data_IF_697546677473
#
_entry.id   IF_697546677473
#
_cell.length_a   1.000
_cell.length_b   1.000
_cell.length_c   1.000
_cell.angle_alpha   90.00
_cell.angle_beta   90.00
_cell.angle_gamma   90.00
#
_symmetry.space_group_name_H-M   'P 1'
#
loop_
_entity.id
_entity.type
_entity.pdbx_description
1 polymer ?
#
# COMPACT_ATOMS: atom_id res chain seq x y z
N UNK A 1 2.78 -9.16 1.86
CA UNK A 1 2.83 -8.40 3.03
C UNK A 1 2.69 -6.97 2.41
N UNK A 2 3.42 -6.53 1.17
CA UNK A 2 3.61 -5.51 0.53
C UNK A 2 2.17 -5.33 -0.03
N UNK A 3 1.70 -5.91 -1.25
CA UNK A 3 0.17 -6.32 -1.71
C UNK A 3 -0.67 -5.98 -0.71
N UNK A 4 -0.73 -6.03 0.47
CA UNK A 4 -1.89 -5.86 1.98
C UNK A 4 -1.35 -5.26 2.48
N UNK A 5 0.05 -4.52 2.42
CA UNK A 5 0.50 -4.05 3.85
C UNK A 5 0.73 -4.16 4.83
N UNK A 6 -0.43 -5.48 4.96
CA UNK A 6 -0.32 -6.15 6.28
C UNK A 6 0.94 -6.17 7.30
N UNK A 7 1.10 -6.09 8.34
CA UNK A 7 2.04 -6.38 9.41
C UNK A 7 2.31 -7.48 10.00
N UNK A 8 3.53 -8.14 9.89
CA UNK A 8 4.06 -9.25 10.06
C UNK A 8 3.19 -10.44 11.19
N UNK A 9 3.22 -9.94 11.91
CA UNK A 9 2.06 -10.79 13.04
C UNK A 9 0.88 -11.12 12.48
N UNK A 10 0.18 -10.11 11.54
CA UNK A 10 -1.53 -9.73 10.40
C UNK A 10 -1.25 -10.91 9.40
N UNK A 11 0.07 -11.59 9.46
CA UNK A 11 0.42 -12.38 8.00
C UNK A 11 0.24 -13.60 8.63
N UNK A 12 1.01 -13.90 9.39
CA UNK A 12 1.38 -15.09 10.98
C UNK A 12 -0.21 -15.65 11.07
N UNK A 13 -0.49 -14.71 11.33
CA UNK A 13 -2.37 -15.15 12.05
C UNK A 13 -3.57 -15.33 10.82
N UNK A 14 -2.89 -15.34 9.23
CA UNK A 14 -3.72 -15.40 7.99
C UNK A 14 -4.26 -16.68 7.84
N UNK A 15 -5.71 -16.96 8.14
CA UNK A 15 -6.31 -18.20 7.70
C UNK A 15 -6.90 -18.38 5.91
N UNK A 16 -6.75 -19.37 5.93
CA UNK A 16 -7.34 -19.71 4.14
C UNK A 16 -9.11 -19.06 4.21
N UNK A 17 -9.86 -19.25 5.25
CA UNK A 17 -10.82 -18.68 5.55
C UNK A 17 -11.16 -17.19 5.65
N UNK A 18 -10.15 -16.67 5.87
CA UNK A 18 -9.92 -15.31 5.52
C UNK A 18 -9.73 -14.11 4.22
N UNK A 19 -9.38 -15.34 3.30
CA UNK A 19 -9.41 -14.95 2.07
C UNK A 19 -10.38 -15.12 0.81
N UNK A 20 -10.91 -14.14 0.30
CA UNK A 20 -12.12 -14.65 -0.82
C UNK A 20 -11.24 -14.35 -2.13
N UNK A 21 -11.02 -15.54 -3.08
CA UNK A 21 -11.06 -14.91 -4.41
C UNK A 21 -12.06 -14.92 -5.54
N UNK A 22 -11.95 -13.70 -6.15
CA UNK A 22 -12.30 -13.42 -7.38
C UNK A 22 -11.66 -13.74 -8.76
N UNK A 23 -11.84 -13.11 -9.57
CA UNK A 23 -11.48 -13.57 -11.14
C UNK A 23 -10.30 -12.45 -11.37
N UNK A 24 -10.45 -11.34 -11.19
CA UNK A 24 -9.56 -10.25 -10.78
C UNK A 24 -8.48 -9.55 -9.66
N UNK A 25 -9.01 -10.29 -8.83
CA UNK A 25 -8.31 -10.12 -7.11
C UNK A 25 -9.04 -11.04 -5.94
N UNK A 26 -8.12 -10.84 -4.69
CA UNK A 26 -8.70 -11.39 -3.59
C UNK A 26 -9.15 -10.44 -2.98
N UNK A 27 -10.03 -10.82 -2.21
CA UNK A 27 -10.50 -9.72 -0.91
C UNK A 27 -9.91 -10.55 0.75
N UNK A 28 -9.33 -10.26 1.23
CA UNK A 28 -8.59 -10.62 2.31
C UNK A 28 -9.23 -9.39 3.67
N UNK A 29 -9.58 -10.34 4.87
CA UNK A 29 -9.92 -9.93 5.77
C UNK A 29 -8.99 -10.10 7.25
N UNK A 30 -8.13 -9.14 7.57
CA UNK A 30 -7.32 -8.74 8.27
C UNK A 30 -7.56 -8.56 9.91
N UNK A 31 -7.63 -9.24 10.79
CA UNK A 31 -7.11 -8.67 12.34
C UNK A 31 -6.30 -8.06 12.66
N UNK A 32 -6.25 -6.43 13.46
CA UNK A 32 -6.13 -5.77 13.64
C UNK A 32 -5.69 -6.19 15.29
N UNK A 33 -4.98 -4.82 15.68
CA UNK A 33 -4.94 -4.34 17.26
C UNK A 33 -6.38 -4.43 17.53
N UNK A 34 -6.99 -5.15 18.66
CA UNK A 34 -7.77 -4.90 19.77
C UNK A 34 -9.17 -5.25 18.57
N UNK A 35 -8.94 -6.31 18.19
CA UNK A 35 -9.73 -7.16 16.98
C UNK A 35 -10.47 -6.75 16.12
N UNK A 36 -10.12 -5.45 15.54
CA UNK A 36 -10.85 -4.30 14.41
C UNK A 36 -10.55 -5.06 12.93
N UNK A 37 -11.58 -6.04 12.50
CA UNK A 37 -11.32 -6.63 11.27
C UNK A 37 -11.50 -5.32 10.44
N UNK A 38 -10.07 -5.09 9.23
CA UNK A 38 -10.24 -4.79 8.27
C UNK A 38 -10.16 -5.40 7.00
N UNK A 39 -10.92 -5.33 5.65
CA UNK A 39 -11.19 -6.10 4.44
C UNK A 39 -10.19 -5.07 3.61
N UNK A 40 -9.34 -5.66 2.55
CA UNK A 40 -8.90 -5.06 1.96
C UNK A 40 -8.53 -6.06 0.29
N UNK A 41 -8.59 -5.19 -0.80
CA UNK A 41 -8.49 -6.28 -2.02
C UNK A 41 -6.85 -6.29 -2.32
N UNK A 42 -6.31 -7.32 -2.28
CA UNK A 42 -4.58 -7.52 -2.94
C UNK A 42 -4.88 -7.42 -4.52
N UNK A 43 -4.15 -7.42 -5.44
CA UNK A 43 -4.22 -7.48 -7.03
C UNK A 43 -4.25 -8.57 -7.11
N UNK A 44 -4.74 -9.30 -8.73
CA UNK A 44 -4.60 -10.21 -9.49
C UNK A 44 -3.30 -11.08 -9.59
N UNK A 45 -2.09 -10.71 -9.77
CA UNK A 45 -1.06 -11.05 -9.69
C UNK A 45 -0.62 -11.72 -8.25
N UNK A 46 -0.73 -10.89 -6.78
CA UNK A 46 -0.85 -11.88 -5.73
C UNK A 46 -1.93 -12.79 -4.87
N UNK A 47 -2.91 -12.20 -5.68
CA UNK A 47 -3.77 -13.45 -5.28
C UNK A 47 -3.99 -14.32 -6.71
N UNK A 48 -3.45 -14.89 -7.43
CA UNK A 48 -2.67 -16.13 -8.21
C UNK A 48 -1.64 -16.83 -7.35
N UNK A 49 -1.03 -15.85 -7.20
CA UNK A 49 0.21 -16.20 -6.39
C UNK A 49 -0.39 -17.15 -5.07
N UNK A 50 -0.76 -16.63 -4.35
CA UNK A 50 -1.66 -16.98 -3.06
C UNK A 50 -2.80 -18.44 -3.40
N UNK A 51 -3.17 -17.92 -4.63
CA UNK A 51 -4.29 -18.95 -4.47
C UNK A 51 -3.38 -20.55 -4.63
N UNK A 52 -2.24 -19.90 -6.02
CA UNK A 52 -1.84 -21.65 -5.93
C UNK A 52 -0.36 -21.88 -4.71
N UNK A 53 -0.08 -21.14 -4.43
CA UNK A 53 0.55 -21.15 -2.87
C UNK A 53 -0.84 -22.34 -1.82
N UNK A 54 -1.69 -22.19 -1.99
CA UNK A 54 -2.80 -22.46 -0.89
C UNK A 54 -3.12 -23.90 -1.59
N UNK A 55 -3.63 -24.31 -3.16
CA UNK A 55 -3.69 -25.32 -3.53
C UNK A 55 -2.59 -26.55 -3.91
N UNK A 56 -1.06 -25.65 -3.70
CA UNK A 56 0.09 -26.63 -3.85
C UNK A 56 -0.03 -27.01 -2.69
N UNK A 57 -0.03 -26.45 -1.61
CA UNK A 57 0.26 -27.04 -0.35
C UNK A 57 -0.99 -28.07 0.47
N UNK A 58 -2.01 -27.72 -0.45
CA UNK A 58 -3.61 -28.07 0.32
C UNK A 58 -4.10 -27.99 1.58
N UNK A 59 -3.92 -26.90 1.39
CA UNK A 59 -4.23 -25.92 2.83
C UNK A 59 -5.81 -25.69 3.07
N UNK A 60 -6.49 -26.25 3.97
CA UNK A 60 -7.83 -26.48 4.66
C UNK A 60 -8.55 -25.09 5.52
N UNK A 61 -9.63 -24.97 5.20
CA UNK A 61 -10.10 -23.80 4.81
C UNK A 61 -9.76 -22.84 6.22
N UNK A 62 -9.87 -23.93 7.61
CA UNK A 62 -9.68 -23.23 9.32
C UNK A 62 -8.44 -23.28 9.20
N UNK A 63 -7.39 -23.69 8.67
CA UNK A 63 -6.32 -23.58 8.82
C UNK A 63 -5.16 -22.19 8.31
N UNK A 64 -3.82 -21.89 8.88
CA UNK A 64 -3.05 -20.87 8.72
C UNK A 64 -2.59 -20.79 7.12
N UNK A 65 -2.47 -20.34 6.41
CA UNK A 65 -1.67 -19.91 5.19
C UNK A 65 -0.25 -19.99 5.41
N UNK A 66 0.53 -19.89 5.99
CA UNK A 66 1.66 -19.49 6.53
C UNK A 66 1.71 -20.73 7.80
N UNK A 67 2.91 -21.98 7.32
CA UNK A 67 3.21 -22.52 8.20
C UNK A 67 4.85 -22.75 8.29
N UNK A 68 5.08 -23.11 9.77
CA UNK A 68 6.45 -23.58 9.56
C UNK A 68 6.92 -24.92 9.28
N UNK A 69 7.93 -25.25 9.31
CA UNK A 69 8.43 -27.15 9.15
C UNK A 69 8.00 -27.82 10.97
N UNK A 70 7.70 -27.19 11.74
CA UNK A 70 7.45 -27.52 12.83
C UNK A 70 6.05 -26.83 13.57
N UNK A 71 5.48 -25.87 13.29
CA UNK A 71 4.30 -25.53 13.83
C UNK A 71 3.15 -24.94 12.70
N UNK A 72 1.59 -25.47 12.76
CA UNK A 72 0.57 -24.87 12.07
C UNK A 72 0.91 -23.89 11.77
N UNK A 73 1.73 -22.91 11.91
CA UNK A 73 0.95 -21.04 12.32
C UNK A 73 2.57 -21.03 12.43
N UNK A 74 2.80 -19.94 11.11
CA UNK A 74 4.37 -19.24 10.96
C UNK A 74 4.83 -18.29 12.10
N UNK A 75 6.16 -18.16 12.68
CA UNK A 75 6.19 -16.54 13.53
C UNK A 75 6.95 -15.74 12.92
N UNK A 76 6.94 -14.95 13.52
CA UNK A 76 6.90 -13.55 13.20
C UNK A 76 8.79 -13.76 12.95
N UNK A 77 9.42 -14.22 13.77
CA UNK A 77 11.11 -14.05 13.39
C UNK A 77 11.17 -15.44 12.45
N UNK A 78 10.34 -15.83 11.92
CA UNK A 78 10.60 -16.45 10.29
C UNK A 78 10.36 -15.50 9.56
N UNK A 79 9.22 -15.31 9.73
CA UNK A 79 9.10 -13.97 8.55
C UNK A 79 10.41 -13.04 8.43
N UNK A 80 11.53 -12.39 9.51
CA UNK A 80 12.25 -11.91 9.63
C UNK A 80 13.07 -12.36 9.06
N UNK A 81 13.46 -13.60 9.20
CA UNK A 81 14.86 -14.24 8.53
C UNK A 81 14.57 -14.73 7.06
N UNK A 82 13.21 -14.86 6.79
CA UNK A 82 13.21 -14.84 5.08
C UNK A 82 12.77 -13.70 4.88
N UNK A 83 12.71 -12.32 5.11
CA UNK A 83 13.03 -11.00 4.47
C UNK A 83 14.44 -11.19 4.50
N UNK A 84 15.31 -10.85 5.69
CA UNK A 84 16.92 -11.09 5.78
C UNK A 84 17.27 -11.71 4.68
N UNK A 85 16.91 -13.15 4.46
CA UNK A 85 17.81 -13.37 3.50
C UNK A 85 17.29 -13.12 1.89
N UNK A 86 16.32 -12.85 1.42
CA UNK A 86 15.83 -11.66 0.64
C UNK A 86 16.13 -10.80 0.38
N UNK A 87 16.79 -9.78 1.36
CA UNK A 87 16.93 -8.25 1.50
C UNK A 87 18.70 -8.48 1.18
N UNK A 88 19.35 -9.29 1.38
CA UNK A 88 20.86 -9.76 1.66
C UNK A 88 20.95 -10.67 -0.17
N UNK A 89 20.27 -10.93 -0.89
CA UNK A 89 20.29 -11.44 -2.13
C UNK A 89 19.82 -10.10 -2.94
N UNK A 90 18.96 -9.44 -2.80
CA UNK A 90 18.19 -8.24 -3.23
C UNK A 90 19.64 -6.88 -3.36
N UNK A 91 20.36 -7.15 -2.48
CA UNK A 91 21.53 -6.32 -2.49
C UNK A 91 22.34 -6.69 -2.67
N UNK A 92 23.10 -7.67 -3.25
CA UNK A 92 23.77 -8.60 -3.96
C UNK A 92 23.89 -8.40 -5.76
N UNK A 93 21.81 -8.46 -5.98
CA UNK A 93 22.20 -8.28 -7.04
C UNK A 93 21.76 -6.98 -7.78
N UNK A 94 20.90 -6.03 -6.88
CA UNK A 94 20.92 -4.53 -7.10
C UNK A 94 21.10 -3.36 -6.31
N UNK A 95 22.73 -3.46 -5.73
CA UNK A 95 23.12 -2.90 -4.82
C UNK A 95 22.62 -1.68 -4.87
N UNK A 96 22.48 -0.80 -6.06
CA UNK A 96 21.65 0.67 -6.12
C UNK A 96 20.45 0.87 -5.60
N UNK A 97 19.68 0.08 -5.24
CA UNK A 97 18.61 0.12 -4.90
C UNK A 97 18.25 -0.33 -3.59
N UNK A 98 19.65 -0.68 -2.71
CA UNK A 98 19.29 -0.72 -1.24
C UNK A 98 20.18 0.16 -0.67
N UNK A 99 19.87 1.28 -0.41
CA UNK A 99 20.79 2.17 -0.17
C UNK A 99 20.96 2.53 1.64
N UNK A 100 19.95 2.02 2.02
CA UNK A 100 20.24 1.80 4.10
C UNK A 100 20.15 0.62 4.41
N UNK A 101 21.04 0.66 5.24
CA UNK A 101 21.92 0.07 6.35
C UNK A 101 21.19 -1.21 6.93
N UNK A 102 19.74 -0.86 7.33
CA UNK A 102 19.18 -2.24 7.94
C UNK A 102 17.61 -1.97 7.29
N UNK A 103 16.91 -3.47 6.47
CA UNK A 103 15.28 -3.46 6.30
C UNK A 103 15.27 -4.57 7.15
N UNK A 104 13.53 -3.97 7.59
CA UNK A 104 13.01 -4.83 8.42
C UNK A 104 11.69 -5.25 7.34
N UNK A 105 10.83 -6.60 7.80
CA UNK A 105 9.67 -6.34 7.48
C UNK A 105 8.50 -5.24 7.64
N UNK A 106 8.35 -4.33 8.62
CA UNK A 106 7.85 -3.45 8.56
C UNK A 106 8.81 -1.88 7.67
N UNK A 107 9.88 -2.25 6.61
CA UNK A 107 9.91 -1.37 5.64
C UNK A 107 9.16 -1.86 4.45
N UNK A 108 8.48 -2.96 4.35
CA UNK A 108 7.75 -3.43 3.20
C UNK A 108 6.21 -3.02 3.44
N UNK A 109 5.77 -2.43 4.49
CA UNK A 109 4.63 -1.88 4.73
C UNK A 109 4.35 -0.36 4.50
N UNK A 110 6.05 0.37 4.80
CA UNK A 110 6.29 1.52 5.09
C UNK A 110 6.12 2.08 2.79
N UNK A 111 6.90 1.17 2.62
CA UNK A 111 6.73 1.36 0.80
C UNK A 111 6.11 1.44 0.06
N UNK A 112 4.83 0.27 0.85
CA UNK A 112 3.11 -0.09 0.14
C UNK A 112 2.42 1.49 0.72
N UNK A 113 2.28 2.01 1.93
CA UNK A 113 2.16 3.70 2.02
C UNK A 113 2.67 4.30 1.23
N UNK A 114 4.22 4.87 0.80
CA UNK A 114 4.32 5.70 0.10
C UNK A 114 4.24 5.28 -1.39
N UNK A 115 4.25 4.49 -1.85
CA UNK A 115 3.96 3.90 -3.42
C UNK A 115 2.52 3.99 -3.37
N UNK A 116 1.40 4.06 -2.23
CA UNK A 116 0.60 5.02 -2.86
C UNK A 116 -0.12 6.00 -2.60
N UNK A 117 0.38 6.73 -1.72
CA UNK A 117 0.32 8.26 -1.86
C UNK A 117 0.98 8.60 -3.08
N UNK A 118 2.68 7.82 -3.84
CA UNK A 118 2.95 8.43 -5.35
C UNK A 118 1.96 8.28 -6.08
N UNK A 119 1.00 6.92 -6.02
CA UNK A 119 -0.08 6.72 -6.83
C UNK A 119 -1.11 8.23 -6.88
N UNK A 120 -1.24 8.61 -6.21
CA UNK A 120 -2.30 9.53 -5.97
C UNK A 120 -3.37 9.19 -4.85
N UNK A 121 -3.14 7.86 -4.13
CA UNK A 121 -3.87 7.42 -3.37
C UNK A 121 -4.52 8.25 -2.23
N UNK A 122 -5.46 8.92 -1.63
CA UNK A 122 -6.25 9.62 -0.58
C UNK A 122 -5.37 9.77 0.81
N UNK A 123 -4.42 10.26 1.58
CA UNK A 123 -4.03 9.54 2.96
C UNK A 123 -4.79 9.08 4.16
N UNK A 124 -6.08 9.19 4.09
CA UNK A 124 -7.52 8.66 4.64
C UNK A 124 -7.61 7.17 4.45
N UNK A 125 -7.75 7.11 2.89
CA UNK A 125 -7.90 5.49 2.60
C UNK A 125 -6.35 4.96 2.67
N UNK A 126 -4.94 5.54 2.44
CA UNK A 126 -3.80 4.79 2.72
C UNK A 126 -3.95 4.44 4.34
N UNK A 127 -4.55 5.22 5.65
CA UNK A 127 -4.49 4.87 6.73
C UNK A 127 -5.42 3.74 7.08
N UNK A 128 -6.46 3.89 6.35
CA UNK A 128 -7.79 2.77 6.57
C UNK A 128 -6.99 1.51 6.36
N UNK A 129 -6.67 1.29 4.90
CA UNK A 129 -5.72 0.27 4.34
C UNK A 129 -4.73 -0.72 5.20
N UNK A 130 -3.95 0.53 5.80
CA UNK A 130 -3.31 0.15 7.09
C UNK A 130 -3.40 -0.17 8.18
N UNK A 131 -4.52 0.20 8.34
CA UNK A 131 -5.58 -0.12 9.54
C UNK A 131 -4.58 0.97 10.94
N UNK A 132 -3.93 1.75 10.40
CA UNK A 132 -3.71 2.88 11.54
C UNK A 132 -4.97 3.66 12.34
N UNK A 133 -4.77 3.72 13.79
CA UNK A 133 -5.69 4.16 14.65
C UNK A 133 -5.83 5.37 14.38
N UNK A 134 -4.55 5.94 14.12
CA UNK A 134 -4.47 7.51 14.47
C UNK A 134 -3.93 8.06 13.11
N UNK A 135 -4.61 9.86 12.12
CA UNK A 135 -3.50 9.98 11.42
C UNK A 135 -2.43 10.18 11.03
N UNK A 136 -1.27 10.48 12.68
CA UNK A 136 -0.63 11.04 12.57
C UNK A 136 0.53 9.74 12.04
N UNK A 137 0.08 8.83 12.52
CA UNK A 137 0.91 7.61 12.22
C UNK A 137 0.91 7.22 10.52
N UNK A 138 0.27 8.12 9.90
CA UNK A 138 0.24 7.86 8.37
C UNK A 138 1.01 9.20 7.94
N UNK A 139 0.82 10.65 8.69
CA UNK A 139 1.22 11.48 7.99
C UNK A 139 2.45 11.93 8.30
N UNK A 140 3.84 10.83 8.68
CA UNK A 140 5.14 10.32 8.40
C UNK A 140 5.05 10.19 7.25
N UNK A 141 3.97 9.93 5.98
CA UNK A 141 4.53 9.38 5.06
C UNK A 141 4.08 10.33 4.00
N UNK A 142 3.14 11.33 4.38
CA UNK A 142 3.28 12.69 3.90
C UNK A 142 4.09 13.91 3.37
N UNK A 143 5.28 13.85 4.29
CA UNK A 143 6.07 14.19 3.98
C UNK A 143 7.11 14.22 3.06
N UNK A 144 7.00 12.70 2.23
CA UNK A 144 7.64 12.35 0.93
C UNK A 144 7.16 12.50 -0.03
N UNK A 145 5.72 13.66 0.10
CA UNK A 145 5.47 13.44 -1.30
C UNK A 145 5.16 14.75 -2.25
N UNK A 146 6.28 15.46 -1.78
CA UNK A 146 6.35 16.73 -2.42
C UNK A 146 6.00 16.88 -3.74
N UNK A 147 6.35 15.81 -4.63
CA UNK A 147 6.38 15.31 -6.02
C UNK A 147 4.53 14.98 -6.12
N UNK A 148 4.52 14.60 -5.44
CA UNK A 148 3.41 14.09 -5.51
C UNK A 148 2.24 15.00 -4.99
N UNK A 149 2.32 16.01 -4.22
CA UNK A 149 1.35 17.75 -4.35
C UNK A 149 1.88 18.09 -5.52
N UNK A 150 2.85 18.18 -5.89
CA UNK A 150 3.07 19.13 -7.46
C UNK A 150 2.56 18.46 -8.72
N UNK A 151 2.37 17.17 -8.65
CA UNK A 151 1.76 16.75 -9.57
C UNK A 151 0.39 16.75 -9.54
N UNK A 152 -0.66 16.75 -8.24
CA UNK A 152 -1.95 17.06 -7.92
C UNK A 152 -2.32 18.63 -8.04
N UNK A 153 -2.02 19.27 -7.99
CA UNK A 153 -1.67 20.77 -8.31
C UNK A 153 -1.27 20.90 -9.87
N UNK A 154 -0.71 20.54 -10.45
CA UNK A 154 -0.58 20.50 -11.83
C UNK A 154 -1.93 19.85 -12.50
N UNK A 155 -1.81 18.91 -12.19
CA UNK A 155 -3.45 18.12 -12.71
C UNK A 155 -4.67 19.01 -12.25
N UNK A 156 -4.93 19.85 -11.18
CA UNK A 156 -5.59 20.61 -10.88
C UNK A 156 -5.85 21.68 -11.65
N UNK A 157 -4.54 22.52 -11.87
CA UNK A 157 -4.69 23.68 -13.02
C UNK A 157 -4.85 23.38 -14.07
N UNK A 158 -4.53 22.09 -15.00
CA UNK A 158 -4.52 21.94 -16.40
C UNK A 158 -5.95 21.58 -16.36
N UNK A 159 -6.79 21.06 -15.08
CA UNK A 159 -8.18 20.65 -15.45
C UNK A 159 -9.18 21.69 -15.03
N UNK A 160 -8.76 22.70 -13.50
CA UNK A 160 -9.86 23.86 -13.76
C UNK A 160 -9.35 25.28 -14.00
N UNK A 161 -7.63 25.72 -13.84
CA UNK A 161 -7.74 26.97 -14.49
C UNK A 161 -7.92 26.41 -15.99
N UNK A 162 -8.49 27.70 -16.81
CA UNK A 162 -8.33 26.88 -18.29
C UNK A 162 -6.59 27.20 -18.67
N UNK A 163 -6.44 26.19 -19.98
CA UNK A 163 -5.50 26.90 -20.57
C UNK A 163 -5.38 27.84 -21.21
N UNK A 164 -4.15 29.02 -20.99
CA UNK A 164 -4.30 30.12 -21.74
C UNK A 164 -4.27 29.84 -22.87
N UNK A 165 -5.66 29.85 -23.43
CA UNK A 165 -5.58 30.52 -24.94
C UNK A 165 -5.66 31.44 -25.09
N UNK A 166 -5.12 32.36 -25.21
CA UNK A 166 -5.39 33.93 -26.12
C UNK A 166 -6.33 34.46 -25.12
N UNK A 167 -6.37 35.22 -24.16
CA UNK A 167 -7.19 36.12 -23.35
C UNK A 167 -6.51 37.45 -24.24
N UNK A 168 -6.55 37.96 -25.19
CA UNK A 168 -6.13 39.29 -25.69
C UNK A 168 -6.44 40.11 -24.17
N UNK A 169 -5.65 40.74 -24.07
CA UNK A 169 -5.84 41.32 -22.67
C UNK A 169 -6.71 42.95 -22.80
N UNK A 170 -7.39 42.79 -24.00
CA UNK A 170 -8.60 44.21 -24.53
C UNK A 170 -9.42 43.53 -23.84
N UNK A 171 -9.91 42.10 -23.61
CA UNK A 171 -11.22 42.16 -23.78
C UNK A 171 -10.88 41.51 -21.97
N UNK A 172 -10.32 41.43 -20.64
CA UNK A 172 -10.29 41.12 -19.71
C UNK A 172 -10.93 42.25 -18.55
N UNK A 173 -10.86 43.53 -19.31
CA UNK A 173 -12.21 44.56 -17.97
C UNK A 173 -13.18 44.22 -18.36
N UNK A 174 -13.57 44.18 -19.84
CA UNK A 174 -15.02 43.76 -19.60
C UNK A 174 -15.94 42.70 -18.45
N UNK A 175 -14.97 41.79 -18.42
CA UNK A 175 -15.66 40.49 -17.80
C UNK A 175 -15.50 40.66 -16.34
N UNK A 176 -14.74 41.29 -16.09
CA UNK A 176 -14.89 41.71 -14.20
C UNK A 176 -16.02 41.76 -13.39
N UNK A 177 -16.52 41.27 -12.80
CA UNK A 177 -17.42 41.03 -11.53
C UNK A 177 -17.57 43.42 -11.17
N UNK A 178 -18.48 43.70 -11.41
CA UNK A 178 -18.81 44.75 -10.84
C UNK A 178 -18.20 44.90 -9.41
N UNK A 179 -18.17 43.88 -8.31
CA UNK A 179 -17.18 43.70 -6.94
C UNK A 179 -15.86 43.94 -7.27
N UNK A 180 -15.42 43.85 -8.40
CA UNK A 180 -13.53 43.66 -8.23
C UNK A 180 -13.01 44.86 -9.20
N UNK A 181 -14.22 45.48 -10.30
CA UNK A 181 -14.11 46.59 -10.42
C UNK A 181 -13.86 48.17 -9.20
#
# INVERSE_FOLDING_TARGET
MYASGARAQEVCDLTVGAVQFYSDRASVNIIGKGQKVRRIGIPKQASDILRKYIEHRKISIGKHIFSSQTHEKMSVSCIEEIFAKYIVRGKAEYPHLFQEEAYTPHSMRHTTACHMLESGVPIIVVKNFLGHASLQTTQIYAEITQDTMNRHLKSWNDKWFIKEAELDIEDADERMPEFLK
#
